data_IF_876723063409
#
_entry.id   IF_876723063409
#
_cell.length_a   1.000
_cell.length_b   1.000
_cell.length_c   1.000
_cell.angle_alpha   90.00
_cell.angle_beta   90.00
_cell.angle_gamma   90.00
#
_symmetry.space_group_name_H-M   'P 1'
#
loop_
_entity.id
_entity.type
_entity.pdbx_description
1 polymer ?
#
# COMPACT_ATOMS: atom_id res chain seq x y z
N UNK A 1 -36.39 -8.80 -73.77
CA UNK A 1 -35.07 -9.04 -74.33
C UNK A 1 -33.84 -9.12 -72.86
N UNK A 2 -33.88 -9.95 -72.12
CA UNK A 2 -33.21 -11.32 -72.53
C UNK A 2 -31.39 -11.05 -70.88
N UNK A 3 -31.74 -11.86 -70.10
CA UNK A 3 -30.69 -11.85 -69.51
C UNK A 3 -29.59 -12.33 -69.60
N UNK A 4 -28.32 -11.92 -68.82
CA UNK A 4 -27.05 -12.75 -68.18
C UNK A 4 -26.41 -12.25 -67.54
N UNK A 5 -26.33 -13.29 -66.26
CA UNK A 5 -25.61 -13.19 -65.11
C UNK A 5 -24.06 -13.36 -65.20
N UNK A 6 -23.89 -12.88 -63.77
CA UNK A 6 -22.16 -13.35 -63.25
C UNK A 6 -21.28 -12.39 -63.12
N UNK A 7 -20.10 -12.48 -62.21
CA UNK A 7 -19.88 -12.70 -60.83
C UNK A 7 -19.18 -11.54 -60.04
N UNK A 8 -18.91 -12.22 -59.37
CA UNK A 8 -18.59 -11.62 -57.75
C UNK A 8 -17.47 -10.98 -57.68
N UNK A 9 -16.96 -9.79 -57.15
CA UNK A 9 -15.48 -9.57 -56.35
C UNK A 9 -15.43 -8.49 -55.19
N UNK A 10 -15.61 -9.43 -53.57
CA UNK A 10 -15.59 -8.45 -52.90
C UNK A 10 -14.50 -8.03 -52.52
N UNK A 11 -13.80 -6.89 -52.49
CA UNK A 11 -12.96 -6.47 -51.81
C UNK A 11 -13.31 -5.66 -49.99
N UNK A 12 -13.14 -6.79 -49.51
CA UNK A 12 -13.59 -6.68 -47.66
C UNK A 12 -12.64 -5.32 -47.37
N UNK A 13 -13.32 -4.51 -47.49
CA UNK A 13 -12.57 -2.85 -46.14
C UNK A 13 -12.70 -3.28 -45.15
N UNK A 14 -11.14 -3.25 -44.62
CA UNK A 14 -10.93 -3.01 -42.93
C UNK A 14 -11.55 -2.20 -42.54
N UNK A 15 -12.40 -2.01 -41.68
CA UNK A 15 -12.99 -0.75 -40.94
C UNK A 15 -12.06 -0.40 -39.65
N UNK A 16 -11.57 0.30 -39.70
CA UNK A 16 -11.23 1.26 -38.58
C UNK A 16 -12.01 1.00 -37.57
N UNK A 17 -11.54 0.74 -36.34
CA UNK A 17 -12.31 0.46 -35.15
C UNK A 17 -11.26 1.37 -34.14
N UNK A 18 -12.07 2.31 -33.70
CA UNK A 18 -11.27 3.54 -32.80
C UNK A 18 -11.14 2.55 -31.45
N UNK A 19 -12.21 1.68 -30.97
CA UNK A 19 -11.91 1.30 -29.68
C UNK A 19 -10.55 0.31 -29.50
N UNK A 20 -9.92 -0.29 -30.71
CA UNK A 20 -8.95 -1.04 -30.81
C UNK A 20 -7.76 -0.63 -30.02
N UNK A 21 -7.55 0.93 -30.91
CA UNK A 21 -6.61 1.83 -30.54
C UNK A 21 -6.34 2.23 -28.94
N UNK A 22 -7.84 2.68 -28.08
CA UNK A 22 -8.01 3.02 -27.25
C UNK A 22 -7.16 1.87 -26.20
N UNK A 23 -7.71 0.59 -26.72
CA UNK A 23 -7.04 -0.82 -25.81
C UNK A 23 -6.20 -0.76 -25.48
N UNK A 24 -5.20 -0.23 -27.23
CA UNK A 24 -3.81 -0.96 -27.41
C UNK A 24 -3.04 -0.10 -26.38
N UNK A 25 -3.51 1.62 -26.66
CA UNK A 25 -2.92 2.59 -25.30
C UNK A 25 -3.34 2.66 -24.05
N UNK A 26 -4.14 1.46 -23.62
CA UNK A 26 -4.57 1.09 -22.10
C UNK A 26 -3.27 0.08 -21.65
N UNK A 27 -3.48 -1.05 -22.54
CA UNK A 27 -1.98 -1.69 -22.33
C UNK A 27 -1.16 -1.65 -22.90
N UNK A 28 -0.39 -0.67 -23.05
CA UNK A 28 1.06 0.30 -23.32
C UNK A 28 0.97 0.91 -22.01
N UNK A 29 -0.11 1.54 -21.43
CA UNK A 29 0.65 2.64 -19.89
C UNK A 29 0.74 1.53 -18.81
N UNK A 30 -0.19 0.21 -19.12
CA UNK A 30 0.04 -0.23 -17.83
C UNK A 30 1.33 -1.50 -18.28
N UNK A 31 1.96 -1.71 -18.52
CA UNK A 31 3.15 -2.20 -19.21
C UNK A 31 4.50 -1.24 -19.34
N UNK A 32 3.71 0.36 -19.06
CA UNK A 32 5.08 1.15 -18.56
C UNK A 32 5.01 1.26 -17.49
N UNK A 33 3.58 0.54 -16.55
CA UNK A 33 3.56 1.29 -15.01
C UNK A 33 4.31 -0.22 -14.55
N UNK A 34 4.24 -1.28 -15.09
CA UNK A 34 4.59 -2.46 -15.00
C UNK A 34 6.39 -2.74 -15.19
N UNK A 35 6.74 -1.97 -15.72
CA UNK A 35 8.21 -1.99 -15.94
C UNK A 35 8.55 -0.93 -14.91
N UNK A 36 8.42 -0.03 -14.50
CA UNK A 36 8.46 0.76 -13.99
C UNK A 36 8.76 0.36 -12.47
N UNK A 37 8.10 -0.56 -12.35
CA UNK A 37 7.51 -1.39 -10.80
C UNK A 37 8.74 -2.12 -10.61
N UNK A 38 9.00 -3.18 -11.75
CA UNK A 38 9.91 -3.96 -12.15
C UNK A 38 11.58 -2.77 -11.94
N UNK A 39 11.78 -2.01 -12.85
CA UNK A 39 13.05 -0.95 -12.62
C UNK A 39 13.46 -0.66 -11.53
N UNK A 40 12.11 0.22 -10.64
CA UNK A 40 12.65 0.46 -9.44
C UNK A 40 13.13 -0.85 -8.22
N UNK A 41 12.59 -1.59 -8.54
CA UNK A 41 12.28 -2.98 -7.87
C UNK A 41 14.03 -3.23 -7.99
N UNK A 42 14.22 -3.45 -9.39
CA UNK A 42 15.92 -3.81 -10.02
C UNK A 42 16.81 -3.09 -8.77
N UNK A 43 17.06 -1.38 -8.95
CA UNK A 43 17.61 -0.66 -8.39
C UNK A 43 17.61 -0.79 -6.45
N UNK A 44 16.71 -1.18 -6.19
CA UNK A 44 16.91 -1.73 -4.46
C UNK A 44 17.78 -2.98 -4.68
N UNK A 45 17.67 -3.70 -5.63
CA UNK A 45 18.50 -5.06 -5.66
C UNK A 45 19.76 -5.38 -6.14
N UNK A 46 20.37 -3.79 -6.61
CA UNK A 46 22.10 -4.00 -7.13
C UNK A 46 22.74 -3.56 -5.71
N UNK A 47 22.17 -2.66 -5.06
CA UNK A 47 22.93 -2.19 -4.05
C UNK A 47 23.04 -3.69 -2.58
N UNK A 48 22.35 -4.56 -3.23
CA UNK A 48 22.24 -5.66 -1.71
C UNK A 48 23.27 -6.76 -1.97
N UNK A 49 24.22 -6.85 -2.99
CA UNK A 49 25.13 -8.07 -2.63
C UNK A 49 26.54 -7.91 -2.03
N UNK A 50 26.64 -6.32 -1.43
CA UNK A 50 27.83 -6.47 -0.49
C UNK A 50 27.39 -6.75 0.86
N UNK A 51 26.04 -6.75 1.16
CA UNK A 51 25.43 -6.46 1.89
C UNK A 51 25.11 -8.65 3.07
N UNK A 52 24.72 -9.10 2.22
CA UNK A 52 24.41 -10.78 2.98
C UNK A 52 26.01 -11.01 3.14
N UNK A 53 27.05 -10.57 3.16
CA UNK A 53 28.22 -11.21 3.44
C UNK A 53 28.12 -10.57 4.50
N UNK A 54 27.81 -9.76 5.68
CA UNK A 54 27.67 -9.15 6.46
C UNK A 54 27.03 -10.06 7.78
N UNK A 55 25.54 -10.30 7.21
CA UNK A 55 25.00 -11.16 8.09
C UNK A 55 25.36 -12.73 8.36
N UNK A 56 25.79 -13.27 7.27
CA UNK A 56 26.32 -14.40 7.32
C UNK A 56 27.38 -15.11 8.21
N UNK A 57 28.52 -13.57 8.25
CA UNK A 57 29.36 -13.76 9.61
C UNK A 57 29.07 -13.78 10.95
N UNK A 58 27.81 -13.36 11.25
CA UNK A 58 27.73 -13.18 12.96
C UNK A 58 27.02 -14.30 13.26
N UNK A 59 26.44 -15.49 12.69
CA UNK A 59 26.00 -16.88 12.96
C UNK A 59 26.21 -17.98 13.02
N UNK A 60 27.69 -17.69 12.79
CA UNK A 60 28.53 -19.13 12.65
C UNK A 60 29.28 -18.76 14.16
N UNK A 61 29.48 -17.62 14.53
CA UNK A 61 30.42 -17.81 15.78
C UNK A 61 29.39 -18.29 17.54
N UNK A 62 28.31 -18.87 17.21
CA UNK A 62 27.45 -19.90 18.52
C UNK A 62 27.11 -21.13 18.00
N UNK A 63 28.15 -21.97 18.20
CA UNK A 63 27.47 -23.21 18.94
C UNK A 63 28.86 -24.48 18.46
N UNK A 64 29.39 -24.99 19.43
CA UNK A 64 29.99 -26.16 19.03
C UNK A 64 29.77 -27.23 20.57
N UNK A 65 29.39 -28.34 19.85
CA UNK A 65 30.00 -29.47 20.55
C UNK A 65 29.20 -30.98 20.09
N UNK A 66 30.07 -32.46 19.49
CA UNK A 66 29.19 -32.65 18.90
C UNK A 66 28.56 -34.59 19.52
N UNK A 67 28.03 -34.80 18.16
CA UNK A 67 27.87 -36.45 18.78
C UNK A 67 28.20 -36.90 17.74
N UNK A 68 28.63 -38.22 17.61
CA UNK A 68 29.49 -39.43 16.72
C UNK A 68 28.21 -40.36 16.37
N UNK A 69 28.04 -40.82 15.03
CA UNK A 69 28.25 -42.26 14.77
C UNK A 69 26.56 -43.02 15.11
N UNK A 70 26.08 -43.62 14.12
CA UNK A 70 26.91 -45.19 13.27
C UNK A 70 25.74 -45.58 12.06
N UNK A 71 26.41 -45.23 10.99
CA UNK A 71 26.51 -46.84 9.89
C UNK A 71 25.03 -47.09 9.06
N UNK A 72 25.20 -46.94 7.72
CA UNK A 72 25.30 -47.66 6.49
C UNK A 72 23.79 -48.51 6.09
N UNK A 73 23.19 -48.41 4.77
CA UNK A 73 23.52 -49.42 3.47
C UNK A 73 22.27 -49.78 3.02
N UNK A 74 21.67 -49.18 1.97
CA UNK A 74 21.97 -50.00 0.92
C UNK A 74 20.24 -50.46 0.29
N UNK A 75 19.96 -49.98 -1.09
CA UNK A 75 19.54 -50.71 -2.11
C UNK A 75 17.94 -50.17 -3.08
N UNK A 76 18.49 -49.70 -4.45
CA UNK A 76 17.73 -49.81 -5.12
C UNK A 76 16.59 -50.16 -5.46
N UNK A 77 15.09 -50.01 -6.08
CA UNK A 77 14.30 -50.46 -6.89
C UNK A 77 13.30 -49.78 -7.49
N UNK A 78 13.28 -49.42 -8.64
CA UNK A 78 12.41 -48.61 -9.94
C UNK A 78 11.29 -48.83 -10.01
N UNK A 79 10.32 -48.11 -9.44
CA UNK A 79 9.44 -47.86 -10.31
C UNK A 79 8.41 -46.42 -10.48
N UNK A 80 8.65 -46.25 -11.83
CA UNK A 80 7.70 -44.72 -12.19
C UNK A 80 6.33 -44.69 -11.95
N UNK A 81 5.90 -43.74 -10.97
CA UNK A 81 4.35 -43.58 -11.03
C UNK A 81 4.39 -41.92 -11.68
N UNK A 82 3.48 -41.81 -12.90
CA UNK A 82 2.71 -41.02 -13.67
C UNK A 82 2.71 -39.30 -12.56
N UNK A 83 3.31 -38.51 -12.77
CA UNK A 83 3.32 -37.29 -12.15
C UNK A 83 1.88 -36.68 -12.25
N UNK A 84 1.00 -36.86 -11.56
CA UNK A 84 0.27 -36.08 -10.84
C UNK A 84 0.42 -34.53 -10.79
N UNK A 85 -0.21 -34.00 -11.73
CA UNK A 85 0.41 -32.80 -11.77
C UNK A 85 -0.53 -32.15 -10.32
N UNK A 86 0.52 -31.82 -9.05
CA UNK A 86 -0.06 -31.42 -7.79
C UNK A 86 0.61 -30.08 -8.16
N UNK A 87 -0.71 -28.98 -8.29
CA UNK A 87 -0.92 -27.62 -7.85
C UNK A 87 -0.50 -27.43 -6.41
N UNK A 88 0.91 -27.01 -6.70
CA UNK A 88 1.68 -26.54 -5.24
C UNK A 88 1.09 -25.67 -4.44
N UNK A 89 0.34 -25.84 -3.69
CA UNK A 89 -0.25 -24.55 -2.63
C UNK A 89 1.08 -23.62 -2.21
N UNK A 90 2.46 -24.17 -2.29
CA UNK A 90 3.54 -23.42 -2.05
C UNK A 90 3.61 -22.03 -2.73
N UNK A 91 2.91 -22.10 -4.13
CA UNK A 91 3.27 -21.35 -5.25
C UNK A 91 2.63 -19.80 -4.75
N UNK A 92 1.43 -19.79 -4.20
CA UNK A 92 0.76 -18.79 -3.29
C UNK A 92 1.53 -17.83 -2.11
N UNK A 93 2.78 -18.55 -1.70
CA UNK A 93 3.01 -17.99 -0.75
C UNK A 93 4.80 -17.54 -0.84
N UNK A 94 4.57 -17.45 -2.09
CA UNK A 94 6.18 -16.82 -2.70
C UNK A 94 5.63 -15.34 -3.07
N UNK A 95 6.35 -14.39 -1.77
CA UNK A 95 6.53 -13.32 -2.45
C UNK A 95 7.87 -12.85 -3.46
N UNK A 96 7.77 -12.29 -4.38
CA UNK A 96 8.57 -12.15 -5.56
C UNK A 96 9.84 -13.49 -5.45
N UNK A 97 9.28 -14.66 -5.73
CA UNK A 97 10.78 -15.54 -5.83
C UNK A 97 10.86 -16.23 -4.32
N UNK A 98 10.53 -15.75 -3.24
CA UNK A 98 11.02 -15.97 -1.77
C UNK A 98 9.02 -16.23 -1.56
N UNK A 99 9.82 -17.23 -0.30
CA UNK A 99 8.66 -17.54 0.30
C UNK A 99 8.40 -16.41 1.56
N UNK A 100 6.72 -15.72 1.68
CA UNK A 100 6.65 -15.05 2.34
C UNK A 100 6.79 -15.43 3.79
N UNK A 101 7.62 -14.28 4.66
CA UNK A 101 8.21 -14.74 6.16
C UNK A 101 7.09 -14.22 7.01
N UNK A 102 6.88 -14.60 8.20
CA UNK A 102 6.04 -14.02 9.24
C UNK A 102 6.14 -12.52 9.29
N UNK A 103 4.93 -11.91 9.75
CA UNK A 103 4.80 -10.30 10.30
C UNK A 103 6.32 -10.15 11.18
N UNK A 104 6.38 -8.99 10.99
CA UNK A 104 7.11 -7.76 11.92
C UNK A 104 6.77 -7.82 13.04
N UNK A 105 7.47 -8.76 14.35
CA UNK A 105 6.81 -8.70 15.59
C UNK A 105 7.52 -7.37 16.83
N UNK A 106 7.07 -7.36 17.68
CA UNK A 106 7.18 -6.18 18.55
C UNK A 106 8.84 -6.31 19.08
N UNK A 107 9.31 -8.00 19.58
CA UNK A 107 10.78 -7.78 19.71
C UNK A 107 11.87 -7.73 18.62
N UNK A 108 11.21 -7.85 17.10
CA UNK A 108 12.33 -7.60 16.30
C UNK A 108 11.81 -6.48 15.99
N UNK A 109 11.34 -5.04 15.81
CA UNK A 109 10.75 -3.72 15.66
C UNK A 109 11.71 -3.05 17.02
N UNK A 110 11.81 -4.06 17.81
CA UNK A 110 12.49 -3.06 19.32
C UNK A 110 14.03 -3.18 18.65
N UNK A 111 14.10 -3.91 18.23
CA UNK A 111 15.53 -4.26 17.96
C UNK A 111 16.06 -3.43 16.45
N UNK A 112 15.04 -2.54 15.73
CA UNK A 112 15.47 -1.51 14.99
C UNK A 112 15.79 -0.48 15.71
N UNK A 113 15.36 -0.09 16.93
CA UNK A 113 15.37 0.96 17.76
C UNK A 113 16.66 1.11 18.33
N UNK A 114 16.83 2.47 18.29
CA UNK A 114 18.00 3.20 19.35
C UNK A 114 17.16 3.07 20.76
N UNK A 115 17.97 3.66 21.88
CA UNK A 115 17.87 3.91 22.91
C UNK A 115 17.02 5.53 23.02
N UNK A 116 16.77 6.14 22.09
CA UNK A 116 16.28 7.47 21.84
C UNK A 116 15.06 7.29 20.77
N UNK A 117 14.96 5.87 20.09
CA UNK A 117 14.13 6.02 19.56
C UNK A 117 13.98 6.09 17.88
N UNK A 118 15.14 6.33 17.66
CA UNK A 118 15.76 6.52 16.31
C UNK A 118 15.60 5.11 15.47
N UNK A 119 15.24 5.03 14.36
CA UNK A 119 15.24 3.82 13.73
C UNK A 119 16.86 3.89 12.73
N UNK A 120 17.63 2.72 13.30
CA UNK A 120 19.11 2.33 13.30
C UNK A 120 19.31 2.11 11.61
N UNK A 121 18.31 1.12 11.30
CA UNK A 121 18.75 0.49 9.33
C UNK A 121 16.96 0.93 8.68
N UNK A 122 16.99 1.70 8.36
CA UNK A 122 15.48 2.00 7.40
C UNK A 122 15.69 1.27 6.29
N UNK A 123 16.53 0.58 5.67
CA UNK A 123 17.06 0.02 4.63
C UNK A 123 16.17 -1.25 4.72
N UNK A 124 16.88 -1.89 5.66
CA UNK A 124 16.74 -3.24 6.11
C UNK A 124 15.16 -3.61 7.12
N UNK A 125 14.76 -2.48 7.80
CA UNK A 125 13.48 -2.44 8.58
C UNK A 125 12.66 -2.80 6.68
N UNK A 126 12.41 -1.65 5.90
CA UNK A 126 11.61 -1.64 4.97
C UNK A 126 11.17 -2.81 3.95
N UNK A 127 12.90 -3.32 3.90
CA UNK A 127 13.49 -4.89 3.59
C UNK A 127 12.03 -6.01 4.64
N UNK A 128 12.40 -6.04 5.64
CA UNK A 128 12.06 -6.92 6.66
C UNK A 128 10.35 -6.46 6.10
N UNK A 129 9.80 -5.83 6.38
CA UNK A 129 8.52 -5.10 6.07
C UNK A 129 7.66 -5.85 5.17
N UNK A 130 8.36 -5.24 3.63
CA UNK A 130 8.21 -5.78 2.64
C UNK A 130 7.78 -7.41 1.99
N UNK A 131 8.78 -8.42 2.58
CA UNK A 131 8.89 -10.25 2.79
C UNK A 131 7.72 -10.67 3.78
N UNK A 132 7.73 -9.97 4.94
CA UNK A 132 6.28 -10.59 6.48
C UNK A 132 5.67 -9.77 6.61
N UNK A 133 5.45 -8.20 5.80
CA UNK A 133 4.24 -7.34 6.32
C UNK A 133 4.80 -7.37 7.59
N UNK A 134 3.43 -6.81 8.39
CA UNK A 134 3.33 -6.27 10.10
C UNK A 134 1.98 -6.55 11.03
N UNK A 135 2.92 -7.22 12.29
CA UNK A 135 1.68 -7.33 12.90
C UNK A 135 0.46 -6.55 13.31
N UNK A 136 -0.28 -6.37 13.91
CA UNK A 136 -1.48 -5.71 13.56
C UNK A 136 -1.36 -4.79 14.56
N UNK A 137 -1.13 -4.94 15.43
CA UNK A 137 -0.79 -3.89 16.94
C UNK A 137 0.28 -3.36 16.76
N UNK A 138 1.36 -3.73 15.67
CA UNK A 138 2.46 -2.39 15.52
C UNK A 138 2.12 -1.79 13.89
N UNK A 139 1.13 -1.79 13.74
CA UNK A 139 0.12 -1.11 12.50
C UNK A 139 0.93 0.18 12.64
N UNK A 140 -0.04 0.58 13.75
CA UNK A 140 0.12 2.24 13.88
C UNK A 140 1.15 2.90 14.20
N UNK A 141 2.13 2.34 14.50
CA UNK A 141 3.48 2.94 14.95
C UNK A 141 4.33 2.67 13.75
N UNK A 142 4.46 1.71 13.10
CA UNK A 142 5.40 1.77 12.10
C UNK A 142 4.57 2.40 10.63
N UNK A 143 3.26 2.35 10.70
CA UNK A 143 2.81 3.22 9.51
C UNK A 143 2.94 4.55 9.35
N UNK A 144 3.01 4.91 10.66
CA UNK A 144 3.64 6.44 11.09
C UNK A 144 5.12 6.57 10.23
N UNK A 145 6.02 5.79 10.40
CA UNK A 145 7.64 5.95 9.81
C UNK A 145 6.72 5.63 7.82
N UNK A 146 5.83 4.64 7.53
CA UNK A 146 6.12 4.10 6.48
C UNK A 146 5.76 5.78 5.09
N UNK A 147 4.73 6.25 6.11
CA UNK A 147 3.51 7.05 5.35
C UNK A 147 4.57 8.46 5.31
N UNK A 148 5.72 8.64 6.18
CA UNK A 148 6.29 9.57 6.46
C UNK A 148 5.80 10.99 7.50
N UNK A 149 5.31 10.48 8.34
CA UNK A 149 4.18 10.89 9.66
C UNK A 149 5.49 11.27 10.33
N UNK A 150 6.52 10.20 10.53
CA UNK A 150 7.54 10.48 11.54
C UNK A 150 9.22 10.27 10.42
N UNK A 151 10.10 11.20 10.76
CA UNK A 151 11.24 10.97 10.24
C UNK A 151 12.01 9.20 10.91
N UNK A 152 13.22 8.17 10.01
CA UNK A 152 13.46 7.31 10.60
C UNK A 152 14.13 7.96 11.50
N UNK A 153 14.90 9.24 11.50
CA UNK A 153 16.21 9.44 12.25
C UNK A 153 15.38 10.51 13.54
N UNK A 154 14.29 10.45 13.65
CA UNK A 154 13.37 11.38 15.00
C UNK A 154 13.24 10.47 16.03
N UNK A 155 13.83 11.19 17.17
CA UNK A 155 13.71 10.97 18.79
C UNK A 155 12.37 10.60 19.43
N UNK A 156 11.95 9.93 20.35
CA UNK A 156 10.59 10.16 20.76
C UNK A 156 9.92 11.57 21.55
N UNK A 157 11.24 11.92 21.79
CA UNK A 157 10.91 13.53 22.24
C UNK A 157 10.86 14.04 20.88
N UNK A 158 11.59 14.49 19.95
CA UNK A 158 11.00 14.88 18.41
C UNK A 158 9.47 14.33 18.37
N UNK A 159 9.45 13.46 18.32
CA UNK A 159 8.20 13.00 17.44
C UNK A 159 6.31 13.42 18.39
N UNK A 160 7.27 13.35 19.61
CA UNK A 160 6.21 13.82 20.56
C UNK A 160 5.23 15.63 20.04
N UNK A 161 6.66 16.32 20.61
CA UNK A 161 6.61 17.25 20.18
C UNK A 161 5.57 17.52 18.59
N UNK A 162 6.45 17.03 17.54
CA UNK A 162 5.61 17.10 16.40
C UNK A 162 4.53 16.91 16.32
N UNK A 163 3.91 15.91 17.27
CA UNK A 163 2.53 15.32 17.16
C UNK A 163 1.79 16.54 17.71
N UNK A 164 2.08 17.43 18.60
CA UNK A 164 1.72 18.70 19.66
C UNK A 164 1.24 19.39 18.02
N UNK A 165 2.29 19.86 17.65
CA UNK A 165 2.56 20.51 16.25
C UNK A 165 1.07 20.25 15.02
N UNK A 166 1.35 19.21 14.37
CA UNK A 166 0.93 18.53 13.42
C UNK A 166 -0.83 18.79 14.14
N UNK A 167 -0.78 17.86 15.43
CA UNK A 167 -2.40 18.34 15.85
C UNK A 167 -2.92 19.79 16.27
N UNK A 168 -2.32 20.98 16.37
CA UNK A 168 -2.37 22.53 16.27
C UNK A 168 -2.63 23.13 14.37
N UNK A 169 -1.92 22.48 13.80
CA UNK A 169 -1.80 23.12 12.35
C UNK A 169 -3.36 22.18 11.53
N UNK A 170 -3.60 20.90 11.98
CA UNK A 170 -4.49 20.12 11.61
C UNK A 170 -5.91 20.80 12.19
N UNK A 171 -5.78 21.69 13.12
CA UNK A 171 -7.56 22.48 13.55
C UNK A 171 -7.24 23.46 12.93
N UNK A 172 -6.37 24.07 12.89
CA UNK A 172 -6.46 25.49 12.18
C UNK A 172 -6.38 25.35 10.88
N UNK A 173 -6.26 24.48 10.15
CA UNK A 173 -6.49 24.34 8.66
C UNK A 173 -8.33 23.93 8.93
N UNK A 174 -8.71 22.91 9.62
CA UNK A 174 -10.26 22.60 9.98
C UNK A 174 -11.16 23.66 10.22
N UNK A 175 -10.26 24.79 10.83
CA UNK A 175 -11.58 25.72 11.42
C UNK A 175 -11.62 26.95 10.22
N UNK A 176 -10.97 26.96 9.54
CA UNK A 176 -10.71 27.28 7.92
C UNK A 176 -12.46 27.34 7.37
N UNK A 177 -12.68 25.87 7.28
CA UNK A 177 -14.33 25.28 6.30
C UNK A 177 -15.47 25.68 7.20
N UNK A 178 -14.75 25.50 8.84
CA UNK A 178 -15.91 25.10 9.79
C UNK A 178 -16.53 26.91 10.10
N UNK A 179 -15.68 27.80 10.01
CA UNK A 179 -15.76 29.15 9.73
C UNK A 179 -17.11 29.38 8.77
N UNK A 180 -17.07 28.92 7.42
CA UNK A 180 -17.61 29.35 6.29
C UNK A 180 -19.32 29.16 7.26
N UNK A 181 -19.66 30.83 6.48
CA UNK A 181 -21.38 30.51 7.14
C UNK A 181 -21.88 30.23 5.74
N UNK A 182 -23.42 29.53 5.80
CA UNK A 182 -24.07 29.61 5.07
C UNK A 182 -24.25 30.33 4.06
N UNK A 183 -24.07 31.65 3.90
CA UNK A 183 -24.11 32.98 3.43
C UNK A 183 -22.43 32.82 2.47
N UNK A 184 -22.15 32.29 2.82
CA UNK A 184 -20.20 32.13 2.19
C UNK A 184 -20.41 31.26 1.16
N UNK A 185 -21.03 29.95 2.07
CA UNK A 185 -21.26 28.64 0.91
C UNK A 185 -21.84 29.03 0.02
N UNK A 186 -22.75 29.26 -0.08
CA UNK A 186 -23.51 29.58 -1.37
C UNK A 186 -22.93 30.48 -2.74
N UNK A 187 -22.08 30.91 -2.23
CA UNK A 187 -21.06 31.98 -3.33
C UNK A 187 -19.42 30.89 -3.76
N UNK A 188 -19.47 30.05 -2.67
CA UNK A 188 -18.30 29.59 -2.34
C UNK A 188 -18.73 28.03 -3.51
N UNK A 189 -18.40 27.93 -4.77
CA UNK A 189 -18.89 26.57 -5.62
C UNK A 189 -17.72 26.00 -5.32
N UNK A 190 -16.46 25.98 -5.46
CA UNK A 190 -15.63 25.00 -5.11
C UNK A 190 -15.93 24.40 -3.91
N UNK A 191 -16.03 25.02 -2.73
CA UNK A 191 -16.23 24.22 -1.41
C UNK A 191 -17.58 23.55 -1.40
N UNK A 192 -18.92 23.91 -1.78
CA UNK A 192 -20.32 23.24 -2.11
C UNK A 192 -20.14 22.09 -2.47
N UNK A 193 -19.26 22.49 -4.00
CA UNK A 193 -19.00 21.00 -5.24
C UNK A 193 -18.27 19.87 -3.92
N UNK A 194 -17.19 20.36 -3.46
CA UNK A 194 -16.40 19.53 -3.10
C UNK A 194 -16.74 18.86 -1.94
N UNK A 195 -17.54 19.43 -1.40
CA UNK A 195 -18.20 19.12 0.42
C UNK A 195 -19.01 18.06 -0.50
N UNK A 196 -20.03 18.48 -0.97
CA UNK A 196 -21.15 17.15 -2.00
C UNK A 196 -20.51 15.94 -2.46
N UNK A 197 -19.45 15.87 -3.11
CA UNK A 197 -18.71 14.57 -2.90
C UNK A 197 -18.29 14.11 -2.27
N UNK A 198 -17.32 14.49 -1.25
CA UNK A 198 -17.13 13.73 0.12
C UNK A 198 -18.45 13.19 0.83
N UNK A 199 -19.59 14.07 0.92
CA UNK A 199 -20.85 13.43 1.66
C UNK A 199 -21.26 12.14 0.92
N UNK A 200 -21.38 12.16 -0.34
CA UNK A 200 -21.79 11.21 -0.91
C UNK A 200 -20.91 10.01 -0.69
N UNK A 201 -19.37 10.03 -1.16
CA UNK A 201 -18.51 8.90 -1.08
C UNK A 201 -18.59 8.72 -0.15
N UNK A 202 -17.77 9.34 1.50
CA UNK A 202 -18.51 8.92 2.53
C UNK A 202 -19.32 7.77 3.15
N UNK A 203 -20.63 8.07 2.90
CA UNK A 203 -21.94 7.18 3.48
C UNK A 203 -21.49 5.87 2.75
N UNK A 204 -20.95 5.50 1.39
CA UNK A 204 -20.70 4.18 0.89
C UNK A 204 -19.46 4.09 0.89
N UNK A 205 -18.47 3.98 1.66
CA UNK A 205 -16.98 3.75 2.17
C UNK A 205 -16.55 2.59 2.95
N UNK A 206 -16.64 1.44 2.61
CA UNK A 206 -16.30 0.39 3.42
C UNK A 206 -17.40 0.19 4.64
N UNK A 207 -19.06 0.14 4.34
CA UNK A 207 -19.89 -0.04 5.23
C UNK A 207 -20.26 -1.65 5.72
N UNK A 208 -18.88 -2.30 5.26
CA UNK A 208 -19.17 -3.88 5.71
C UNK A 208 -18.54 -4.11 6.53
N UNK A 209 -17.69 -3.05 6.71
CA UNK A 209 -16.27 -3.30 7.95
C UNK A 209 -17.28 -2.69 9.24
N UNK A 210 -17.52 -3.25 10.43
CA UNK A 210 -17.83 -3.06 11.79
C UNK A 210 -17.20 -1.45 12.41
N UNK A 211 -16.01 -1.10 11.89
CA UNK A 211 -15.86 0.17 12.25
C UNK A 211 -16.81 1.25 11.70
N UNK A 212 -17.01 1.02 10.19
CA UNK A 212 -17.32 2.11 9.42
C UNK A 212 -19.30 1.74 9.33
N UNK A 213 -19.52 0.75 10.16
CA UNK A 213 -21.20 0.28 9.81
C UNK A 213 -21.91 1.06 10.99
N UNK A 214 -23.49 1.08 11.10
CA UNK A 214 -24.38 1.99 11.30
C UNK A 214 -24.97 3.32 11.12
N UNK A 215 -25.78 3.23 11.45
CA UNK A 215 -26.65 5.45 11.16
C UNK A 215 -25.77 5.55 12.00
N UNK A 216 -25.31 7.22 11.74
CA UNK A 216 -24.64 8.06 12.42
C UNK A 216 -23.09 7.97 12.87
N UNK A 217 -22.61 6.93 12.21
CA UNK A 217 -21.44 6.69 12.50
C UNK A 217 -20.29 7.54 12.68
N UNK A 218 -19.52 7.82 13.81
CA UNK A 218 -18.68 9.06 14.08
C UNK A 218 -17.26 8.98 13.89
N UNK A 219 -17.01 7.45 12.97
CA UNK A 219 -15.75 7.35 11.83
C UNK A 219 -15.72 7.89 10.58
N UNK A 220 -17.30 8.16 9.93
CA UNK A 220 -17.64 8.20 8.83
C UNK A 220 -18.27 9.84 8.97
N UNK A 221 -18.40 10.69 9.92
CA UNK A 221 -18.03 11.84 10.57
C UNK A 221 -16.76 12.19 10.17
N UNK A 222 -15.52 11.28 10.77
CA UNK A 222 -14.08 11.32 10.77
C UNK A 222 -13.55 12.02 9.41
N UNK A 223 -14.77 10.72 8.34
CA UNK A 223 -13.80 10.40 7.30
C UNK A 223 -14.13 12.29 6.50
N UNK A 224 -15.38 12.35 6.45
CA UNK A 224 -15.78 13.49 6.28
C UNK A 224 -14.95 14.95 6.45
N UNK A 225 -14.71 14.97 8.06
CA UNK A 225 -13.93 16.18 8.36
C UNK A 225 -12.44 16.21 7.66
N UNK A 226 -11.74 14.99 8.09
CA UNK A 226 -10.14 14.69 7.17
C UNK A 226 -10.14 15.25 5.80
N UNK A 227 -11.37 14.90 5.28
CA UNK A 227 -11.02 15.03 3.51
C UNK A 227 -11.47 16.15 3.04
N UNK A 228 -12.18 16.52 4.01
CA UNK A 228 -12.98 17.97 3.60
C UNK A 228 -12.22 19.37 4.40
N UNK A 229 -11.12 18.85 5.24
CA UNK A 229 -10.12 19.86 5.69
C UNK A 229 -8.42 19.63 4.32
N UNK A 230 -8.76 18.28 4.01
CA UNK A 230 -7.88 18.24 3.11
C UNK A 230 -8.02 18.97 1.61
N UNK A 231 -9.42 18.89 1.54
CA UNK A 231 -9.34 20.27 0.17
C UNK A 231 -8.89 21.44 0.35
N UNK A 232 -9.04 21.88 2.05
CA UNK A 232 -8.35 23.21 2.37
C UNK A 232 -6.70 23.06 2.42
N UNK A 233 -6.39 22.43 2.90
CA UNK A 233 -4.87 21.87 2.82
C UNK A 233 -4.23 22.13 1.12
N UNK A 234 -4.51 21.60 0.47
CA UNK A 234 -4.35 21.63 -1.01
C UNK A 234 -5.90 21.96 -1.90
N UNK A 235 -6.42 23.42 -1.89
CA UNK A 235 -6.68 23.54 -2.50
C UNK A 235 -6.96 23.29 -3.94
N UNK A 236 -5.77 23.46 -4.79
CA UNK A 236 -5.23 23.45 -5.67
C UNK A 236 -6.49 21.54 -6.26
N UNK A 237 -6.14 20.73 -6.01
CA UNK A 237 -6.15 19.08 -5.56
C UNK A 237 -7.31 19.18 -5.38
N UNK A 238 -7.92 19.69 -4.22
CA UNK A 238 -9.15 19.67 -3.46
C UNK A 238 -9.68 17.81 -2.98
N UNK A 239 -10.62 17.71 -3.69
CA UNK A 239 -11.10 16.10 -3.51
C UNK A 239 -11.11 15.30 -4.90
N UNK A 240 -11.04 14.54 -5.19
CA UNK A 240 -10.85 13.67 -6.31
C UNK A 240 -11.91 12.47 -5.86
N UNK A 241 -13.33 11.74 -6.44
CA UNK A 241 -13.51 10.11 -6.21
C UNK A 241 -12.53 8.83 -5.89
N UNK A 242 -13.01 8.26 -4.77
CA UNK A 242 -11.71 7.75 -4.43
C UNK A 242 -11.19 8.17 -3.59
N UNK A 243 -11.00 9.12 -2.99
CA UNK A 243 -10.00 9.42 -2.04
C UNK A 243 -10.37 9.10 -0.84
N UNK A 244 -11.65 8.75 -0.15
CA UNK A 244 -12.45 8.45 0.82
C UNK A 244 -11.62 6.75 0.80
N UNK A 245 -11.71 6.07 0.35
CA UNK A 245 -11.56 4.65 0.14
C UNK A 245 -9.78 4.50 0.21
N UNK A 246 -8.99 5.42 -0.29
CA UNK A 246 -7.39 5.73 0.66
C UNK A 246 -7.60 6.02 1.99
N UNK A 247 -8.24 7.05 2.26
CA UNK A 247 -8.03 7.07 3.42
C UNK A 247 -8.51 6.40 4.88
N UNK A 248 -9.35 5.59 4.49
CA UNK A 248 -10.44 4.78 5.35
C UNK A 248 -9.39 3.88 6.17
N UNK A 249 -8.64 2.83 5.28
CA UNK A 249 -7.84 1.81 5.99
C UNK A 249 -6.86 2.70 6.82
N UNK A 250 -6.03 4.03 6.60
CA UNK A 250 -5.40 4.70 7.31
C UNK A 250 -5.88 5.20 8.41
N UNK A 251 -7.41 5.64 8.48
CA UNK A 251 -8.05 5.89 9.66
C UNK A 251 -8.58 4.86 10.37
N UNK A 252 -8.65 3.69 10.48
CA UNK A 252 -8.85 2.38 10.95
C UNK A 252 -7.87 2.22 11.60
N UNK A 253 -6.64 2.27 11.10
CA UNK A 253 -5.38 2.18 11.94
C UNK A 253 -4.66 3.12 12.65
N UNK A 254 -4.89 4.34 12.23
CA UNK A 254 -4.14 5.60 13.24
C UNK A 254 -5.50 5.92 14.62
N UNK A 255 -6.70 5.54 14.19
CA UNK A 255 -7.93 6.25 15.24
C UNK A 255 -7.56 7.43 15.77
N UNK A 256 -7.37 7.92 15.32
CA UNK A 256 -6.68 9.64 15.45
C UNK A 256 -7.03 10.46 14.11
N UNK A 257 -7.79 11.45 14.57
CA UNK A 257 -8.31 12.42 13.07
C UNK A 257 -6.99 13.21 12.41
N UNK A 258 -6.41 13.64 13.78
CA UNK A 258 -4.88 14.47 13.37
C UNK A 258 -4.04 13.55 12.57
N UNK A 259 -3.54 12.25 13.07
CA UNK A 259 -2.90 11.55 13.00
C UNK A 259 -3.19 10.98 11.73
N UNK A 260 -4.41 10.63 11.32
CA UNK A 260 -4.71 10.19 9.91
C UNK A 260 -4.43 11.13 8.95
N UNK A 261 -5.02 12.50 9.10
CA UNK A 261 -4.97 13.16 8.37
C UNK A 261 -3.40 13.43 7.57
N UNK A 262 -2.51 13.75 8.53
CA UNK A 262 -0.88 13.81 8.25
C UNK A 262 -0.27 12.86 7.77
N UNK A 263 -1.14 11.56 7.96
CA UNK A 263 -0.79 10.15 6.98
C UNK A 263 -0.97 10.23 6.08
N UNK A 264 -2.14 10.58 5.45
CA UNK A 264 -2.98 10.63 4.23
C UNK A 264 -2.17 11.69 2.98
#
# INVERSE_FOLDING_TARGET
TSSTSEYSDRHRHKVHDPARDISLQVLEKFSLITKFARETTSHIFQENNDFNAYFKKKQNDSLLMPIVSHIDTHTVADETPVIADSLDDNKLNLVWGKSRQPPLCLEEWSAFLDSEGRIMDSKALRKRIFYGGVEHNLRKEVWKFLLGYHGYDSTYAEREYLASVKKTEYQTIKSQWQSISSAQAKRFTKYRERKGLIEKDVVRTDRSVTYYDGDDNVNVALLHDILLTYSFYNFDLGYCQGMSDLLSPILFVMEDEAESFWCF
#
